data_IF_084631645918
#
_entry.id   IF_084631645918
#
_cell.length_a   1.000
_cell.length_b   1.000
_cell.length_c   1.000
_cell.angle_alpha   90.00
_cell.angle_beta   90.00
_cell.angle_gamma   90.00
#
_symmetry.space_group_name_H-M   'P 1'
#
loop_
_entity.id
_entity.type
_entity.pdbx_description
1 polymer ?
#
# COMPACT_ATOMS: atom_id res chain seq x y z
N UNK A 1 18.71 -2.96 -19.13
CA UNK A 1 17.52 -2.99 -18.89
C UNK A 1 16.95 -2.88 -20.14
N UNK A 2 15.72 -3.61 -20.29
CA UNK A 2 14.60 -3.80 -21.45
C UNK A 2 13.68 -2.89 -20.82
N UNK A 3 13.37 -2.03 -21.79
CA UNK A 3 12.65 -0.79 -21.36
C UNK A 3 10.66 -1.68 -21.46
N UNK A 4 9.91 -1.54 -20.25
CA UNK A 4 8.58 -2.58 -20.29
C UNK A 4 7.80 -2.24 -21.58
N UNK A 5 7.67 -0.92 -22.22
CA UNK A 5 7.21 -0.54 -23.61
C UNK A 5 7.89 -1.58 -24.41
N UNK A 6 8.92 -2.20 -24.49
CA UNK A 6 9.64 -2.98 -25.76
C UNK A 6 8.99 -4.20 -25.03
N UNK A 7 8.84 -4.67 -23.96
CA UNK A 7 8.10 -6.33 -23.68
C UNK A 7 6.83 -5.84 -24.32
N UNK A 8 5.81 -4.91 -23.87
CA UNK A 8 4.39 -4.85 -24.41
C UNK A 8 4.36 -4.98 -25.79
N UNK A 9 5.60 -4.20 -26.08
CA UNK A 9 5.24 -4.29 -28.00
C UNK A 9 5.69 -5.69 -28.49
N UNK A 10 6.62 -5.85 -28.03
CA UNK A 10 6.77 -7.66 -28.20
C UNK A 10 5.63 -8.61 -27.82
N UNK A 11 5.46 -8.43 -26.87
CA UNK A 11 3.97 -9.15 -26.66
C UNK A 11 2.85 -9.06 -28.05
N UNK A 12 2.63 -7.55 -27.78
CA UNK A 12 1.51 -7.41 -29.11
C UNK A 12 1.79 -8.09 -30.51
N UNK A 13 2.70 -8.14 -30.90
CA UNK A 13 3.90 -8.72 -31.98
C UNK A 13 3.68 -10.30 -31.78
N UNK A 14 3.70 -10.88 -30.71
CA UNK A 14 3.63 -12.31 -30.25
C UNK A 14 2.40 -12.44 -30.25
N UNK A 15 1.42 -12.20 -29.47
CA UNK A 15 0.02 -12.76 -30.13
C UNK A 15 -1.12 -11.97 -31.14
N UNK A 16 -0.12 -11.18 -31.81
CA UNK A 16 -1.00 -10.74 -33.23
C UNK A 16 -0.49 -12.01 -34.52
N UNK A 17 0.53 -12.70 -34.40
CA UNK A 17 1.21 -13.38 -35.15
C UNK A 17 0.69 -14.99 -35.18
N UNK A 18 -0.14 -15.24 -36.48
CA UNK A 18 -1.27 -16.21 -37.00
C UNK A 18 0.45 -17.57 -37.19
N UNK A 19 0.39 -18.53 -36.47
CA UNK A 19 1.01 -19.81 -36.81
C UNK A 19 1.83 -20.29 -35.34
N UNK A 20 2.26 -20.20 -34.25
CA UNK A 20 3.06 -20.20 -33.27
C UNK A 20 2.61 -21.33 -32.93
N UNK A 21 3.18 -22.58 -33.02
CA UNK A 21 2.68 -24.37 -32.34
C UNK A 21 3.53 -24.62 -30.93
N UNK A 22 4.71 -23.32 -30.76
CA UNK A 22 5.24 -23.49 -29.65
C UNK A 22 5.13 -23.52 -27.72
N UNK A 23 3.71 -23.07 -27.83
CA UNK A 23 3.29 -22.30 -26.52
C UNK A 23 2.13 -22.98 -26.51
N UNK A 24 2.52 -23.22 -24.84
CA UNK A 24 0.61 -24.27 -24.60
C UNK A 24 -0.55 -22.66 -24.56
N UNK A 25 -1.47 -23.00 -24.73
CA UNK A 25 -2.68 -22.55 -25.12
C UNK A 25 -3.05 -21.78 -23.63
N UNK A 26 -2.97 -22.29 -22.89
CA UNK A 26 -3.13 -21.06 -21.59
C UNK A 26 -2.02 -20.28 -21.46
N UNK A 27 -1.01 -19.80 -22.08
CA UNK A 27 -0.39 -19.15 -21.77
C UNK A 27 -0.67 -18.05 -23.17
N UNK A 28 -1.41 -18.56 -24.30
CA UNK A 28 -1.57 -17.53 -24.89
C UNK A 28 -2.54 -16.90 -24.64
N UNK A 29 -3.59 -17.24 -23.70
CA UNK A 29 -4.49 -16.92 -23.42
C UNK A 29 -4.47 -15.58 -22.41
N UNK A 30 -3.71 -16.39 -21.08
CA UNK A 30 -3.35 -15.41 -20.33
C UNK A 30 -2.79 -14.02 -20.60
N UNK A 31 -1.34 -14.19 -21.92
CA UNK A 31 -0.56 -13.58 -22.27
C UNK A 31 -1.45 -12.51 -23.03
N UNK A 32 -2.34 -12.32 -24.20
CA UNK A 32 -3.55 -11.77 -24.29
C UNK A 32 -4.83 -11.16 -23.44
N UNK A 33 -4.93 -11.33 -22.11
CA UNK A 33 -5.46 -10.80 -20.64
C UNK A 33 -4.61 -10.11 -20.49
N UNK A 34 -3.35 -10.35 -20.04
CA UNK A 34 -2.71 -9.69 -20.25
C UNK A 34 -2.22 -7.79 -20.58
N UNK A 35 -1.94 -8.42 -21.94
CA UNK A 35 -2.32 -7.12 -23.11
C UNK A 35 -3.01 -6.84 -22.79
N UNK A 36 -4.49 -6.72 -22.46
CA UNK A 36 -5.94 -6.31 -22.49
C UNK A 36 -5.84 -5.34 -21.15
N UNK A 37 -5.28 -5.63 -20.06
CA UNK A 37 -5.15 -5.16 -19.18
C UNK A 37 -3.83 -4.37 -18.85
N UNK A 38 -3.03 -4.19 -19.51
CA UNK A 38 -1.87 -3.47 -19.64
C UNK A 38 -1.99 -2.12 -20.30
N UNK A 39 -2.54 -2.27 -21.43
CA UNK A 39 -3.58 -1.27 -22.69
C UNK A 39 -4.81 -0.83 -22.06
N UNK A 40 -5.15 -1.59 -21.14
CA UNK A 40 -6.44 -0.60 -20.33
C UNK A 40 -7.20 -0.57 -21.28
N UNK A 41 -7.72 -1.65 -21.83
CA UNK A 41 -8.39 -2.12 -23.12
C UNK A 41 -10.34 -1.94 -22.66
N UNK A 42 -10.98 -1.61 -23.11
CA UNK A 42 -12.82 -1.65 -22.67
C UNK A 42 -13.21 -2.41 -22.46
N UNK A 43 -12.91 -3.50 -23.45
CA UNK A 43 -13.25 -4.61 -23.18
C UNK A 43 -12.97 -5.76 -21.98
N UNK A 44 -12.16 -5.11 -21.28
CA UNK A 44 -11.76 -6.25 -19.82
C UNK A 44 -11.74 -5.55 -19.04
N UNK A 45 -12.67 -4.34 -18.85
CA UNK A 45 -12.86 -3.78 -17.74
C UNK A 45 -14.69 -3.71 -17.92
N UNK A 46 -15.23 -3.64 -16.26
CA UNK A 46 -15.07 -3.76 -15.13
C UNK A 46 -13.79 -5.20 -14.90
N UNK A 47 -12.88 -5.44 -14.64
CA UNK A 47 -12.29 -6.53 -14.15
C UNK A 47 -12.25 -7.23 -12.58
N UNK A 48 -12.76 -7.98 -12.13
CA UNK A 48 -12.81 -8.58 -10.60
C UNK A 48 -11.62 -8.92 -10.32
N UNK A 49 -11.14 -8.81 -9.35
CA UNK A 49 -9.88 -9.32 -8.62
C UNK A 49 -9.70 -10.81 -8.52
N UNK A 50 -10.89 -11.55 -8.56
CA UNK A 50 -10.94 -13.20 -9.28
C UNK A 50 -10.20 -13.45 -10.10
N UNK A 51 -10.67 -12.77 -11.18
CA UNK A 51 -10.27 -12.58 -12.58
C UNK A 51 -9.10 -12.24 -13.02
N UNK A 52 -8.79 -10.86 -11.79
CA UNK A 52 -7.37 -10.74 -12.63
C UNK A 52 -6.13 -11.51 -11.69
N UNK A 53 -6.34 -12.06 -10.46
CA UNK A 53 -5.05 -13.23 -10.27
C UNK A 53 -5.66 -14.52 -10.51
N UNK A 54 -6.69 -14.74 -11.18
CA UNK A 54 -6.75 -16.18 -12.14
C UNK A 54 -5.97 -15.95 -13.38
N UNK A 55 -6.02 -14.72 -13.96
CA UNK A 55 -4.99 -14.55 -15.51
C UNK A 55 -3.20 -14.30 -14.82
N UNK A 56 -2.99 -13.86 -13.78
CA UNK A 56 -1.86 -13.49 -13.26
C UNK A 56 -1.18 -14.93 -12.85
N UNK A 57 -1.88 -16.01 -12.45
CA UNK A 57 -1.92 -17.32 -11.64
C UNK A 57 -1.51 -17.95 -13.02
N UNK A 58 -2.31 -17.81 -13.79
CA UNK A 58 -1.72 -18.69 -15.47
C UNK A 58 -0.59 -18.66 -15.91
N UNK A 59 -0.89 -16.77 -15.91
CA UNK A 59 0.23 -16.37 -16.60
C UNK A 59 1.80 -16.60 -16.54
N UNK A 60 1.65 -16.75 -14.69
CA UNK A 60 3.22 -17.48 -14.11
C UNK A 60 2.76 -18.34 -13.84
N UNK A 61 2.18 -19.65 -14.75
CA UNK A 61 2.03 -21.41 -14.48
C UNK A 61 1.85 -21.30 -12.89
N UNK A 62 1.43 -20.98 -11.91
CA UNK A 62 0.88 -20.88 -11.11
C UNK A 62 1.86 -20.73 -9.93
N UNK A 63 3.11 -20.15 -10.28
CA UNK A 63 3.60 -19.09 -9.69
C UNK A 63 3.25 -17.97 -9.04
N UNK A 64 2.48 -17.39 -9.51
CA UNK A 64 2.67 -16.12 -8.86
C UNK A 64 2.27 -15.62 -7.84
N UNK A 65 3.06 -14.79 -6.91
CA UNK A 65 3.39 -14.41 -5.83
C UNK A 65 3.86 -15.82 -4.69
N UNK A 66 4.16 -16.41 -5.50
CA UNK A 66 4.61 -17.98 -4.87
C UNK A 66 6.40 -18.06 -4.58
N UNK A 67 6.73 -17.11 -4.61
CA UNK A 67 8.02 -16.98 -4.18
C UNK A 67 9.00 -15.58 -3.92
N UNK A 68 10.02 -15.23 -3.09
CA UNK A 68 10.74 -13.81 -2.68
C UNK A 68 10.88 -13.63 -4.78
N UNK A 69 10.37 -12.18 -4.97
CA UNK A 69 10.26 -12.04 -6.33
C UNK A 69 11.74 -11.10 -7.17
N UNK A 70 12.55 -10.79 -5.85
CA UNK A 70 13.91 -11.28 -6.02
C UNK A 70 14.66 -12.15 -6.41
N UNK A 71 14.54 -13.37 -6.41
CA UNK A 71 14.55 -14.32 -7.18
C UNK A 71 14.65 -14.57 -8.96
N UNK A 72 13.43 -14.31 -9.24
CA UNK A 72 12.72 -14.50 -10.42
C UNK A 72 13.58 -13.21 -11.02
N UNK A 73 13.81 -12.04 -10.39
CA UNK A 73 14.76 -10.74 -11.00
C UNK A 73 16.12 -11.45 -11.52
N UNK A 74 16.61 -11.90 -10.06
CA UNK A 74 18.04 -12.53 -10.62
C UNK A 74 18.12 -13.28 -11.95
N UNK A 75 16.99 -14.26 -11.95
CA UNK A 75 16.91 -15.70 -12.78
C UNK A 75 16.96 -14.88 -14.23
N UNK A 76 15.87 -13.87 -14.48
CA UNK A 76 15.41 -13.75 -15.71
C UNK A 76 16.40 -12.25 -15.84
N UNK A 77 16.90 -11.89 -15.58
CA UNK A 77 17.44 -10.19 -15.79
C UNK A 77 19.28 -10.21 -15.27
N UNK A 78 19.37 -11.15 -15.39
CA UNK A 78 20.88 -11.24 -15.25
C UNK A 78 22.03 -11.96 -16.52
N UNK A 79 22.39 -10.75 -16.98
CA UNK A 79 23.43 -10.90 -18.28
C UNK A 79 23.21 -11.44 -19.56
N UNK A 80 22.21 -11.95 -20.07
CA UNK A 80 21.48 -11.57 -21.00
C UNK A 80 20.42 -10.90 -21.50
N UNK A 81 19.59 -10.39 -20.78
CA UNK A 81 18.32 -9.66 -20.93
C UNK A 81 17.54 -9.35 -21.75
N UNK A 82 18.94 -8.64 -23.03
CA UNK A 82 17.92 -8.25 -24.58
C UNK A 82 16.88 -9.89 -24.95
N UNK A 83 17.95 -11.07 -25.09
CA UNK A 83 17.54 -12.44 -26.26
C UNK A 83 16.48 -12.87 -25.28
N UNK A 84 17.24 -13.15 -23.88
CA UNK A 84 15.84 -14.30 -22.99
C UNK A 84 14.95 -13.65 -22.57
N UNK A 85 14.78 -12.28 -22.39
CA UNK A 85 13.46 -11.74 -21.70
C UNK A 85 12.65 -11.54 -22.88
N UNK A 86 12.84 -11.27 -23.94
CA UNK A 86 12.16 -11.41 -25.48
C UNK A 86 11.80 -12.70 -26.46
N UNK A 87 12.28 -13.47 -25.47
CA UNK A 87 11.87 -15.16 -26.09
C UNK A 87 10.11 -15.10 -25.80
N UNK A 88 9.55 -15.45 -26.61
CA UNK A 88 8.27 -15.80 -26.96
C UNK A 88 7.83 -16.42 -25.55
N UNK A 89 8.56 -17.63 -25.02
CA UNK A 89 8.55 -17.93 -23.67
C UNK A 89 8.16 -17.29 -22.57
N UNK A 90 8.88 -16.40 -22.13
CA UNK A 90 9.18 -15.73 -21.40
C UNK A 90 7.91 -14.41 -21.28
N UNK A 91 7.87 -14.30 -22.83
CA UNK A 91 7.14 -12.27 -22.91
C UNK A 91 5.93 -12.28 -21.71
N UNK A 92 4.93 -13.31 -21.54
CA UNK A 92 4.17 -13.56 -20.99
C UNK A 92 4.05 -13.74 -19.47
N UNK A 93 4.91 -14.23 -18.99
CA UNK A 93 5.85 -14.33 -17.15
C UNK A 93 6.47 -12.98 -17.24
N UNK A 94 6.99 -12.12 -18.23
CA UNK A 94 7.39 -10.96 -17.76
C UNK A 94 6.54 -10.30 -17.67
N UNK A 95 5.56 -10.48 -18.51
CA UNK A 95 4.65 -9.20 -18.40
C UNK A 95 3.74 -9.16 -16.96
N UNK A 96 3.41 -10.34 -16.81
CA UNK A 96 2.59 -10.93 -15.19
C UNK A 96 3.85 -10.20 -14.39
N UNK A 97 5.23 -10.50 -14.42
CA UNK A 97 6.22 -9.75 -13.38
C UNK A 97 5.85 -8.49 -12.92
N UNK A 98 6.09 -7.79 -14.22
CA UNK A 98 5.63 -6.19 -14.33
C UNK A 98 4.67 -6.06 -13.77
N UNK A 99 3.21 -6.58 -14.00
CA UNK A 99 1.63 -6.09 -13.60
C UNK A 99 1.78 -6.49 -12.17
N UNK A 100 2.60 -7.80 -11.65
CA UNK A 100 2.45 -7.86 -10.15
C UNK A 100 3.34 -7.14 -9.40
N UNK A 101 4.61 -6.42 -9.59
CA UNK A 101 5.20 -5.32 -9.10
C UNK A 101 4.47 -4.11 -9.14
N UNK A 102 3.58 -3.47 -9.69
CA UNK A 102 3.18 -2.68 -9.82
C UNK A 102 1.94 -2.97 -9.33
N UNK A 103 1.05 -3.89 -9.25
CA UNK A 103 0.08 -4.11 -8.14
C UNK A 103 0.80 -4.21 -6.26
N UNK A 104 2.01 -4.95 -6.14
CA UNK A 104 2.49 -4.90 -4.85
C UNK A 104 3.09 -3.69 -4.48
N UNK A 105 3.62 -2.66 -5.35
CA UNK A 105 3.71 -1.35 -5.14
C UNK A 105 2.80 -0.50 -4.51
N UNK A 106 1.65 -0.49 -5.74
CA UNK A 106 0.50 -0.07 -5.06
C UNK A 106 -0.60 -0.60 -3.45
N UNK A 107 -0.35 -1.60 -3.37
CA UNK A 107 -0.67 -2.07 -2.17
C UNK A 107 0.14 -1.69 -0.95
N UNK A 108 1.39 -1.10 -1.12
CA UNK A 108 2.27 -0.67 0.05
C UNK A 108 1.53 0.50 0.26
N UNK A 109 1.92 1.36 -0.63
CA UNK A 109 1.35 2.92 -1.02
C UNK A 109 0.46 2.79 0.00
N UNK A 110 -0.96 1.96 -0.60
CA UNK A 110 -1.84 2.08 0.60
C UNK A 110 -1.94 1.34 1.84
N UNK A 111 -1.07 0.53 2.44
CA UNK A 111 -1.30 0.46 3.94
C UNK A 111 -0.25 1.20 4.30
N UNK A 112 0.64 2.00 3.91
CA UNK A 112 1.44 3.00 3.98
C UNK A 112 0.39 4.31 4.56
N UNK A 113 -0.32 4.71 3.67
CA UNK A 113 -0.92 5.84 3.81
C UNK A 113 -2.63 5.52 5.04
N UNK A 114 -2.66 4.21 5.15
CA UNK A 114 -3.65 3.75 6.52
C UNK A 114 -2.99 3.55 7.27
N UNK A 115 -1.48 3.41 7.29
CA UNK A 115 -1.00 3.37 8.94
C UNK A 115 -0.51 4.61 9.07
N UNK A 116 -0.19 5.91 8.41
CA UNK A 116 -0.27 7.07 8.59
C UNK A 116 -1.24 7.92 8.93
N UNK A 117 -2.90 7.46 8.75
CA UNK A 117 -4.09 8.09 9.23
C UNK A 117 -4.22 7.34 10.61
N UNK A 118 -3.73 5.74 10.82
CA UNK A 118 -4.10 5.32 12.40
C UNK A 118 -2.85 6.13 13.32
N UNK A 119 -1.58 6.35 12.76
CA UNK A 119 -0.64 7.31 13.83
C UNK A 119 -1.07 8.26 13.91
N UNK A 120 -1.95 9.20 13.04
CA UNK A 120 -2.42 10.32 13.25
C UNK A 120 -3.54 10.72 13.84
N UNK A 121 -4.52 9.53 14.31
CA UNK A 121 -5.13 9.62 14.99
C UNK A 121 -5.09 9.19 16.12
N UNK A 122 -3.94 8.27 17.02
CA UNK A 122 -3.20 8.12 17.64
C UNK A 122 -2.81 9.44 18.47
N UNK A 123 -1.95 10.09 17.67
CA UNK A 123 -1.25 11.41 18.30
C UNK A 123 -2.84 12.44 18.65
N UNK A 124 -3.18 12.85 17.60
CA UNK A 124 -4.82 13.33 18.38
C UNK A 124 -5.25 12.55 19.53
N UNK A 125 -5.77 11.47 19.54
CA UNK A 125 -6.27 11.41 21.00
C UNK A 125 -4.59 11.59 22.34
N UNK A 126 -3.14 10.91 21.95
CA UNK A 126 -3.04 11.45 23.09
C UNK A 126 -3.25 12.54 23.51
N UNK A 127 -2.73 13.77 22.11
CA UNK A 127 -2.71 15.34 22.75
C UNK A 127 -4.13 15.33 23.61
N UNK A 128 -5.40 15.37 23.31
CA UNK A 128 -6.47 15.33 23.37
C UNK A 128 -6.69 15.02 25.54
N UNK A 129 -5.92 13.58 25.38
CA UNK A 129 -5.43 13.32 26.92
C UNK A 129 -4.88 13.94 27.78
N UNK A 130 -3.55 14.69 27.30
CA UNK A 130 -2.52 15.26 27.69
C UNK A 130 -3.50 16.96 28.32
N UNK A 131 -4.47 17.21 27.48
CA UNK A 131 -4.96 18.42 27.45
C UNK A 131 -6.22 18.26 28.80
N UNK A 132 -6.90 16.65 28.29
CA UNK A 132 -7.78 16.86 29.57
C UNK A 132 -7.05 16.76 30.64
N UNK A 133 -6.08 16.08 31.11
CA UNK A 133 -5.40 16.10 32.37
C UNK A 133 -4.55 17.19 32.87
N UNK A 134 -3.65 18.43 31.67
CA UNK A 134 -3.85 19.81 32.69
C UNK A 134 -4.68 20.22 32.91
N UNK A 135 -5.90 20.76 32.05
CA UNK A 135 -7.22 21.36 32.52
C UNK A 135 -7.73 20.64 34.28
N UNK A 136 -7.64 19.31 34.17
CA UNK A 136 -7.80 19.08 35.56
C UNK A 136 -6.77 19.31 36.58
N UNK A 137 -5.46 19.34 36.67
CA UNK A 137 -4.41 19.80 37.66
C UNK A 137 -4.60 21.23 37.82
N UNK A 138 -4.89 22.29 36.22
CA UNK A 138 -5.58 23.62 36.63
C UNK A 138 -6.52 23.99 37.59
N UNK A 139 -7.55 23.21 37.37
CA UNK A 139 -8.90 23.57 38.30
C UNK A 139 -8.53 23.08 39.54
N UNK A 140 -7.64 22.19 39.71
CA UNK A 140 -7.22 21.66 41.52
C UNK A 140 -6.12 23.40 42.08
N UNK A 141 -5.22 23.74 40.95
CA UNK A 141 -4.35 24.55 41.91
C UNK A 141 -5.51 25.60 41.92
N UNK A 142 -6.32 26.49 40.54
CA UNK A 142 -7.21 27.17 41.26
C UNK A 142 -8.30 27.09 42.60
N UNK A 143 -8.75 25.97 42.49
CA UNK A 143 -9.19 25.70 43.78
C UNK A 143 -8.38 25.63 45.28
N UNK A 144 -7.18 25.45 44.54
CA UNK A 144 -6.44 25.19 46.46
C UNK A 144 -6.10 27.15 46.43
N UNK A 145 -6.26 27.81 45.49
CA UNK A 145 -5.77 29.00 45.85
C UNK A 145 -7.09 30.06 46.36
N UNK A 146 -8.25 29.65 46.01
CA UNK A 146 -9.65 29.90 46.55
C UNK A 146 -9.62 29.65 47.87
N UNK A 147 -9.32 28.62 48.55
CA UNK A 147 -9.77 27.74 49.43
C UNK A 147 -8.56 28.45 50.44
N UNK A 148 -7.12 28.90 50.43
CA UNK A 148 -6.32 29.53 51.03
C UNK A 148 -6.65 30.83 50.68
N UNK A 149 -7.19 31.78 49.79
CA UNK A 149 -7.84 32.92 50.13
C UNK A 149 -8.86 33.63 51.57
N UNK A 150 -9.41 31.95 51.02
CA UNK A 150 -11.05 32.17 51.94
C UNK A 150 -10.60 32.04 53.52
N UNK A 151 -9.44 30.91 53.93
CA UNK A 151 -9.07 31.04 55.17
C UNK A 151 -8.41 31.91 55.51
N UNK A 152 -7.90 32.52 54.95
CA UNK A 152 -6.94 33.90 55.32
C UNK A 152 -7.85 34.97 55.36
N UNK A 153 -9.13 35.03 54.78
CA UNK A 153 -10.51 35.98 55.26
C UNK A 153 -10.87 35.87 56.55
N UNK A 154 -10.98 34.40 56.59
CA UNK A 154 -11.90 34.25 57.96
C UNK A 154 -10.98 34.31 58.93
N UNK A 155 -9.50 34.05 59.26
CA UNK A 155 -8.79 33.99 60.16
C UNK A 155 -8.73 35.46 60.46
N UNK A 156 -8.49 36.51 59.23
CA UNK A 156 -8.69 38.09 59.79
C UNK A 156 -10.39 38.75 60.24
N UNK A 157 -10.91 37.86 60.21
CA UNK A 157 -12.61 38.22 60.71
C UNK A 157 -12.49 37.81 61.80
N UNK A 158 -12.30 36.53 62.22
CA UNK A 158 -12.03 35.67 63.81
C UNK A 158 -11.16 37.03 64.47
N UNK A 159 -10.18 37.75 64.12
CA UNK A 159 -9.01 38.24 65.32
C UNK A 159 -10.11 39.50 65.02
N UNK A 160 -10.44 40.16 64.10
CA UNK A 160 -10.97 41.43 64.09
C UNK A 160 -12.30 41.36 65.12
N UNK A 161 -13.15 39.80 65.61
CA UNK A 161 -14.42 40.20 66.43
C UNK A 161 -13.46 39.79 67.45
N UNK A 162 -12.01 39.61 68.09
CA UNK A 162 -11.42 39.50 69.54
C UNK A 162 -11.28 41.04 70.46
N UNK A 163 -10.72 41.72 69.43
CA UNK A 163 -10.40 42.92 69.77
C UNK A 163 -11.43 43.71 70.02
N UNK A 164 -12.69 43.65 69.53
CA UNK A 164 -13.70 44.76 70.35
C UNK A 164 -14.51 44.15 71.19
#
# INVERSE_FOLDING_TARGET
DVPGTTVIKSLASLIRKPGFPVMPQFCLKAGSSLLDIVQARPSRFPLSSQDLFGILDDASEKTFLSGPTLLMRRFIFDKEVGKIGLDPKNLVAFTCFMLEQKLVEAWLADKDAEALRFQKLLVEEEEAAQRRQAEILERKRQKRLRQKEQKAKEHKNGEVKLEK
#
